data_IF_411905527162
#
_entry.id   IF_411905527162
#
_cell.length_a   1.000
_cell.length_b   1.000
_cell.length_c   1.000
_cell.angle_alpha   90.00
_cell.angle_beta   90.00
_cell.angle_gamma   90.00
#
_symmetry.space_group_name_H-M   'P 1'
#
loop_
_entity.id
_entity.type
_entity.pdbx_description
1 polymer ?
#
# COMPACT_ATOMS: atom_id res chain seq x y z
N UNK A 1 25.90 -15.85 -16.94
CA UNK A 1 25.91 -16.88 -16.03
C UNK A 1 24.31 -16.20 -15.11
N UNK A 2 23.39 -16.86 -14.57
CA UNK A 2 22.14 -16.42 -13.70
C UNK A 2 21.73 -15.18 -13.83
N UNK A 3 21.02 -14.74 -14.64
CA UNK A 3 19.48 -13.82 -14.28
C UNK A 3 18.82 -14.85 -12.93
N UNK A 4 19.31 -13.37 -11.95
CA UNK A 4 18.18 -13.47 -10.97
C UNK A 4 17.06 -13.23 -11.42
N UNK A 5 15.82 -14.42 -11.12
CA UNK A 5 14.57 -14.77 -11.21
C UNK A 5 14.13 -13.80 -10.21
N UNK A 6 13.70 -12.43 -10.17
CA UNK A 6 12.55 -12.06 -9.09
C UNK A 6 11.29 -13.12 -9.04
N UNK A 7 11.63 -14.29 -7.81
CA UNK A 7 10.57 -14.92 -7.49
C UNK A 7 9.26 -13.82 -6.90
N UNK A 8 8.27 -14.08 -7.43
CA UNK A 8 7.01 -13.39 -6.99
C UNK A 8 6.47 -13.22 -5.74
N UNK A 9 6.81 -12.29 -5.16
CA UNK A 9 6.63 -11.99 -3.45
C UNK A 9 5.26 -12.57 -3.52
N UNK A 10 4.66 -13.59 -3.38
CA UNK A 10 3.57 -13.83 -2.73
C UNK A 10 3.44 -13.21 -1.06
N UNK A 11 2.37 -12.73 -0.65
CA UNK A 11 2.75 -12.52 0.63
C UNK A 11 2.88 -13.47 1.95
N UNK A 12 2.64 -14.87 1.46
CA UNK A 12 3.18 -16.27 1.98
C UNK A 12 4.76 -15.74 2.32
N UNK A 13 5.41 -15.57 0.88
CA UNK A 13 6.72 -15.51 1.39
C UNK A 13 7.99 -14.60 2.21
N UNK A 14 6.73 -13.14 1.66
CA UNK A 14 7.33 -11.96 2.73
C UNK A 14 7.13 -12.15 3.90
N UNK A 15 6.18 -12.94 4.89
CA UNK A 15 6.60 -13.61 6.02
C UNK A 15 7.23 -14.69 6.90
N UNK A 16 7.75 -15.21 5.54
CA UNK A 16 9.00 -16.38 5.93
C UNK A 16 10.34 -15.88 5.47
N UNK A 17 10.87 -14.48 5.41
CA UNK A 17 11.94 -14.42 5.43
C UNK A 17 12.42 -13.46 6.87
N UNK A 18 11.76 -13.81 7.70
CA UNK A 18 12.23 -13.19 9.07
C UNK A 18 10.91 -13.75 9.83
N UNK A 19 11.86 -14.65 10.42
CA UNK A 19 10.34 -15.87 11.51
C UNK A 19 9.32 -14.51 12.22
N UNK A 20 8.84 -13.79 12.45
CA UNK A 20 7.79 -12.98 12.53
C UNK A 20 6.85 -13.02 11.97
N UNK A 21 5.92 -13.58 12.78
CA UNK A 21 4.81 -13.48 12.62
C UNK A 21 3.86 -11.97 13.06
N UNK A 22 2.91 -12.02 11.97
CA UNK A 22 2.54 -10.70 12.44
C UNK A 22 1.37 -10.57 13.29
N UNK A 23 1.41 -9.33 14.12
CA UNK A 23 0.97 -9.42 15.22
C UNK A 23 -0.62 -9.03 15.46
N UNK A 24 -1.32 -8.96 14.45
CA UNK A 24 -2.68 -8.68 14.10
C UNK A 24 -2.94 -10.31 13.33
N UNK A 25 -3.99 -11.01 14.25
CA UNK A 25 -4.95 -12.35 13.65
C UNK A 25 -5.58 -12.04 12.17
N UNK A 26 -5.16 -12.98 11.57
CA UNK A 26 -5.74 -13.17 9.76
C UNK A 26 -7.16 -13.32 10.05
N UNK A 27 -7.80 -11.92 9.33
CA UNK A 27 -9.46 -12.11 9.62
C UNK A 27 -10.36 -12.70 8.28
N UNK A 28 -9.01 -13.25 7.92
CA UNK A 28 -9.66 -14.08 6.67
C UNK A 28 -9.89 -15.55 7.20
N UNK A 29 -9.67 -16.29 7.87
CA UNK A 29 -10.39 -17.43 8.77
C UNK A 29 -11.94 -17.86 8.64
N UNK A 30 -12.94 -16.10 8.54
CA UNK A 30 -13.99 -16.49 8.76
C UNK A 30 -15.11 -16.60 7.45
N UNK A 31 -13.96 -16.80 6.15
CA UNK A 31 -15.04 -16.91 4.64
C UNK A 31 -14.08 -17.74 4.04
N UNK A 32 -13.89 -19.04 4.83
CA UNK A 32 -13.07 -20.37 3.93
C UNK A 32 -12.75 -21.43 5.10
N UNK A 33 -13.62 -22.77 5.46
CA UNK A 33 -13.43 -23.07 6.13
C UNK A 33 -12.34 -24.44 6.02
N UNK A 34 -11.17 -23.65 5.77
CA UNK A 34 -10.16 -24.65 6.61
C UNK A 34 -8.91 -24.12 7.66
N UNK A 35 -9.50 -23.99 8.83
CA UNK A 35 -8.61 -23.99 9.93
C UNK A 35 -7.64 -25.44 10.02
N UNK A 36 -6.43 -25.20 9.36
CA UNK A 36 -5.49 -26.03 10.18
C UNK A 36 -5.05 -25.79 11.51
N UNK A 37 -5.12 -27.01 11.74
CA UNK A 37 -4.64 -26.62 13.53
C UNK A 37 -3.58 -26.00 13.77
N UNK A 38 -3.64 -24.25 14.07
CA UNK A 38 -2.45 -23.79 15.60
C UNK A 38 -2.53 -24.58 16.35
N UNK A 39 -1.47 -24.64 17.31
CA UNK A 39 -1.33 -25.03 18.05
C UNK A 39 -1.86 -23.86 19.41
N UNK A 40 -2.78 -24.42 19.95
CA UNK A 40 -3.69 -23.62 21.23
C UNK A 40 -2.66 -23.00 22.21
N UNK A 41 -1.57 -23.01 22.37
CA UNK A 41 -0.58 -22.63 23.04
C UNK A 41 -0.07 -20.90 22.56
N UNK A 42 -0.78 -20.87 21.51
CA UNK A 42 -0.35 -19.40 20.80
C UNK A 42 -1.87 -18.66 21.04
N UNK A 43 -3.04 -19.37 21.00
CA UNK A 43 -4.27 -18.57 21.40
C UNK A 43 -4.29 -18.12 22.58
N UNK A 44 -3.41 -18.26 23.95
CA UNK A 44 -2.98 -18.45 25.21
C UNK A 44 -2.56 -17.25 25.31
N UNK A 45 -2.04 -16.31 24.57
CA UNK A 45 -0.87 -14.76 25.05
C UNK A 45 -1.73 -13.50 25.57
N UNK A 46 -3.12 -14.02 25.96
CA UNK A 46 -4.00 -13.31 26.45
C UNK A 46 -4.49 -12.09 25.99
N UNK A 47 -3.85 -12.09 24.73
CA UNK A 47 -4.02 -10.89 23.95
C UNK A 47 -5.85 -10.90 23.05
N UNK A 48 -5.99 -12.09 23.40
CA UNK A 48 -7.47 -12.20 22.70
C UNK A 48 -8.48 -12.93 23.46
N UNK A 49 -7.99 -13.11 25.09
CA UNK A 49 -8.74 -13.61 25.97
C UNK A 49 -9.61 -12.14 26.36
N UNK A 50 -10.67 -12.22 25.50
CA UNK A 50 -12.08 -10.94 25.94
C UNK A 50 -12.79 -12.07 27.02
N UNK A 51 -12.03 -12.01 28.02
CA UNK A 51 -12.75 -12.74 29.23
C UNK A 51 -13.84 -13.04 29.02
N UNK A 52 -13.92 -14.19 28.95
CA UNK A 52 -15.22 -15.38 28.73
C UNK A 52 -15.65 -15.34 30.18
N UNK A 53 -14.92 -14.65 31.64
CA UNK A 53 -15.96 -14.50 32.49
C UNK A 53 -16.40 -13.03 32.76
N UNK A 54 -17.81 -13.57 32.89
CA UNK A 54 -18.66 -12.31 33.15
C UNK A 54 -18.03 -12.16 34.47
N UNK A 55 -16.85 -11.01 34.52
CA UNK A 55 -17.16 -10.03 35.65
C UNK A 55 -18.58 -9.61 35.95
N UNK A 56 -18.78 -9.35 37.14
CA UNK A 56 -20.32 -9.01 37.56
C UNK A 56 -20.20 -7.82 37.33
N UNK A 57 -20.90 -6.85 36.62
CA UNK A 57 -20.81 -5.44 36.14
C UNK A 57 -20.43 -4.86 37.40
N UNK A 58 -19.09 -4.00 37.71
CA UNK A 58 -18.93 -3.79 38.77
C UNK A 58 -19.14 -2.08 38.11
N UNK A 59 -19.94 -1.78 38.68
CA UNK A 59 -20.60 0.41 38.67
C UNK A 59 -19.45 1.14 39.42
N UNK A 60 -18.60 1.42 38.04
CA UNK A 60 -17.79 2.19 38.32
C UNK A 60 -18.03 3.62 38.98
N UNK A 61 -18.01 3.86 40.27
CA UNK A 61 -18.09 4.87 40.86
C UNK A 61 -17.16 6.19 39.82
N UNK A 62 -17.98 6.78 39.44
CA UNK A 62 -17.06 8.17 38.51
C UNK A 62 -16.90 9.34 39.54
N UNK A 63 -15.77 9.04 39.96
CA UNK A 63 -15.68 10.11 40.92
C UNK A 63 -15.03 11.82 40.18
N UNK A 64 -16.40 12.56 40.47
CA UNK A 64 -15.80 13.90 39.74
C UNK A 64 -14.38 14.49 40.32
N UNK A 65 -13.56 14.52 39.74
CA UNK A 65 -11.97 14.64 40.50
C UNK A 65 -12.25 16.18 39.89
N UNK A 66 -12.39 16.86 41.04
CA UNK A 66 -12.12 18.66 40.98
C UNK A 66 -10.68 18.83 40.70
N UNK A 67 -10.81 19.79 39.50
CA UNK A 67 -9.45 20.11 39.21
C UNK A 67 -8.62 20.92 40.72
N UNK A 68 -8.12 20.83 41.31
CA UNK A 68 -7.29 21.45 42.58
C UNK A 68 -6.96 22.81 41.59
N UNK A 69 -7.27 23.36 42.34
CA UNK A 69 -7.06 25.54 41.95
C UNK A 69 -5.55 25.66 41.57
N UNK A 70 -5.45 26.03 40.56
CA UNK A 70 -4.07 26.20 39.89
C UNK A 70 -3.31 27.52 41.17
N UNK A 71 -2.14 26.86 41.19
CA UNK A 71 -1.43 27.65 42.34
C UNK A 71 0.14 28.11 41.80
N UNK A 72 -0.20 29.88 41.69
CA UNK A 72 0.66 30.01 40.78
C UNK A 72 2.16 30.47 41.37
N UNK A 73 2.20 29.70 42.41
CA UNK A 73 4.03 29.82 43.10
C UNK A 73 4.42 27.92 42.42
N UNK A 74 3.26 27.00 42.57
CA UNK A 74 3.82 26.25 41.68
C UNK A 74 3.71 26.08 40.38
N UNK A 75 3.20 26.88 39.17
CA UNK A 75 3.31 26.95 38.30
C UNK A 75 4.38 28.38 37.77
N UNK A 76 4.80 28.60 39.07
CA UNK A 76 6.32 29.59 38.08
C UNK A 76 7.31 28.96 38.26
N UNK A 77 7.86 28.09 39.30
CA UNK A 77 8.55 26.95 39.36
C UNK A 77 8.64 25.74 38.14
N UNK A 78 7.73 25.23 38.17
CA UNK A 78 7.62 24.19 36.61
C UNK A 78 7.82 25.27 35.48
N UNK A 79 7.80 26.31 35.74
CA UNK A 79 8.09 27.12 33.72
C UNK A 79 9.86 27.36 34.60
N UNK A 80 10.33 27.54 35.53
CA UNK A 80 11.89 27.83 35.94
C UNK A 80 12.56 26.20 35.75
N UNK A 81 11.54 24.97 36.36
CA UNK A 81 11.97 23.58 35.85
C UNK A 81 12.38 23.80 34.47
N UNK A 82 11.20 24.17 33.63
CA UNK A 82 11.47 23.56 32.24
C UNK A 82 12.87 24.47 31.71
N UNK A 83 12.74 25.56 32.01
CA UNK A 83 14.10 26.94 31.29
C UNK A 83 15.41 26.12 31.58
N UNK A 84 15.42 25.74 33.36
CA UNK A 84 16.57 24.94 33.50
C UNK A 84 17.06 23.48 32.45
N UNK A 85 15.60 22.74 32.48
CA UNK A 85 16.11 21.81 31.98
C UNK A 85 16.53 22.03 30.20
N UNK A 86 15.61 22.57 29.68
CA UNK A 86 15.90 23.34 28.21
C UNK A 86 17.38 23.85 27.96
N UNK A 87 18.15 24.54 29.08
CA UNK A 87 19.37 25.22 29.07
C UNK A 87 20.42 23.80 28.95
N UNK A 88 20.12 22.86 29.72
CA UNK A 88 20.84 21.36 30.30
C UNK A 88 20.66 21.10 28.66
N UNK A 89 19.69 20.91 28.28
CA UNK A 89 19.77 19.88 26.79
C UNK A 89 20.64 20.43 25.91
N UNK A 90 20.64 21.91 25.74
CA UNK A 90 21.58 23.05 24.76
C UNK A 90 22.85 23.00 25.36
N UNK A 91 23.13 22.75 26.01
CA UNK A 91 24.32 22.84 26.96
C UNK A 91 25.34 20.99 26.38
N UNK A 92 24.00 20.19 26.30
CA UNK A 92 24.10 18.59 26.19
C UNK A 92 24.36 18.92 24.29
N UNK A 93 24.30 19.44 23.68
CA UNK A 93 24.10 19.54 22.17
C UNK A 93 25.02 17.90 21.68
N UNK A 94 24.77 17.23 21.57
CA UNK A 94 25.40 16.00 20.78
C UNK A 94 25.05 16.15 19.76
N UNK A 95 26.65 15.77 18.56
CA UNK A 95 26.95 16.35 17.33
C UNK A 95 25.24 15.74 16.71
N UNK A 96 25.36 16.73 15.59
CA UNK A 96 23.74 16.21 14.82
C UNK A 96 23.80 14.91 14.16
N UNK A 97 22.38 13.89 14.55
CA UNK A 97 22.50 12.71 13.72
C UNK A 97 22.42 13.01 12.12
N UNK A 98 22.73 12.08 11.87
CA UNK A 98 23.02 11.83 10.15
C UNK A 98 21.77 12.01 9.49
N UNK A 99 20.89 11.91 9.92
CA UNK A 99 18.77 11.58 9.65
C UNK A 99 19.13 13.14 9.25
N UNK A 100 19.24 13.98 9.79
CA UNK A 100 19.00 15.48 9.71
C UNK A 100 19.85 16.05 8.81
N UNK A 101 21.06 15.92 8.52
CA UNK A 101 22.10 16.19 7.85
C UNK A 101 21.62 15.45 6.32
N UNK A 102 20.61 14.36 6.38
CA UNK A 102 20.21 13.41 4.84
C UNK A 102 19.18 14.43 4.69
N UNK A 103 18.17 15.09 6.01
CA UNK A 103 16.79 15.73 5.50
C UNK A 103 17.19 17.35 5.08
N UNK A 104 18.49 18.12 5.16
CA UNK A 104 18.74 19.46 5.13
C UNK A 104 19.07 19.06 3.60
N UNK A 105 19.76 18.34 2.98
CA UNK A 105 20.79 18.03 1.74
C UNK A 105 19.22 17.52 0.67
N UNK A 106 18.34 16.52 1.60
CA UNK A 106 17.38 16.09 0.81
C UNK A 106 16.19 17.55 0.36
N UNK A 107 16.30 18.14 1.20
CA UNK A 107 15.41 19.61 1.01
C UNK A 107 16.00 20.47 0.33
N UNK A 108 17.49 20.43 0.08
CA UNK A 108 18.34 21.53 -0.71
C UNK A 108 17.99 20.57 -2.07
N UNK A 109 17.91 19.68 -2.34
CA UNK A 109 17.95 19.06 -4.02
C UNK A 109 16.70 18.91 -4.28
N UNK A 110 15.11 19.31 -3.43
CA UNK A 110 14.46 19.18 -3.62
C UNK A 110 13.61 20.88 -4.38
N UNK A 111 14.51 21.74 -3.26
CA UNK A 111 14.03 22.97 -3.48
C UNK A 111 15.07 24.03 -4.57
N UNK A 112 16.19 22.95 -5.27
CA UNK A 112 16.69 23.38 -6.49
C UNK A 112 15.64 23.08 -7.33
N UNK A 113 15.04 24.68 -8.05
CA UNK A 113 14.23 24.18 -9.08
C UNK A 113 15.00 23.38 -10.09
N UNK A 114 14.76 22.46 -10.28
CA UNK A 114 14.70 21.53 -11.05
C UNK A 114 14.30 22.50 -12.57
N UNK A 115 14.81 23.29 -13.32
CA UNK A 115 14.42 23.78 -14.55
C UNK A 115 13.85 22.89 -15.53
N UNK A 116 12.31 22.91 -15.46
CA UNK A 116 11.42 22.09 -16.01
C UNK A 116 12.05 21.59 -17.69
N UNK A 117 13.14 20.41 -17.19
CA UNK A 117 13.00 19.61 -18.77
C UNK A 117 12.05 19.63 -19.28
N UNK A 118 11.72 19.99 -20.52
CA UNK A 118 10.38 20.01 -21.20
C UNK A 118 9.74 18.89 -21.07
N UNK A 119 8.62 18.92 -20.75
CA UNK A 119 7.70 18.35 -20.45
C UNK A 119 7.58 17.64 -21.50
N UNK A 120 7.99 16.16 -21.99
CA UNK A 120 8.25 15.15 -22.90
C UNK A 120 7.01 15.80 -23.85
N UNK A 121 6.96 16.00 -24.74
CA UNK A 121 5.85 15.99 -26.00
C UNK A 121 5.47 14.71 -25.90
N UNK A 122 4.35 14.19 -25.84
CA UNK A 122 4.08 13.20 -25.86
C UNK A 122 3.69 12.48 -26.99
N UNK A 123 5.04 12.14 -27.73
CA UNK A 123 4.93 11.18 -29.51
C UNK A 123 4.13 10.27 -29.29
N UNK A 124 2.93 10.50 -29.95
CA UNK A 124 2.21 9.33 -30.06
C UNK A 124 2.46 8.18 -29.91
N UNK A 125 1.89 7.13 -29.13
CA UNK A 125 2.51 5.38 -29.50
C UNK A 125 2.74 5.18 -30.79
N UNK A 126 1.61 5.53 -31.56
CA UNK A 126 1.41 5.37 -33.12
C UNK A 126 3.08 5.63 -33.97
N UNK A 127 3.80 6.61 -33.50
CA UNK A 127 4.81 7.11 -34.47
C UNK A 127 6.17 6.25 -34.17
N UNK A 128 6.15 5.61 -33.35
CA UNK A 128 6.74 4.39 -32.31
C UNK A 128 6.64 2.78 -33.25
N UNK A 129 6.27 2.75 -34.19
CA UNK A 129 5.65 1.96 -34.60
C UNK A 129 4.93 0.75 -34.17
N UNK A 130 3.64 0.44 -35.11
CA UNK A 130 2.78 -0.93 -34.64
C UNK A 130 1.90 -1.48 -33.88
N UNK A 131 2.12 -0.95 -32.34
CA UNK A 131 1.65 -1.43 -31.21
C UNK A 131 0.98 -0.72 -30.20
N UNK A 132 0.07 -0.12 -30.45
CA UNK A 132 -0.96 0.75 -28.85
C UNK A 132 -0.89 -0.03 -28.15
N UNK A 133 -0.88 -0.09 -27.35
CA UNK A 133 -0.89 -0.60 -25.45
C UNK A 133 -2.56 0.21 -25.41
N UNK A 134 -3.24 -1.10 -25.10
CA UNK A 134 -4.88 -0.46 -24.09
C UNK A 134 -5.06 -1.20 -23.39
N UNK A 135 -5.60 -0.78 -22.08
CA UNK A 135 -5.96 -1.19 -21.04
C UNK A 135 -7.84 -1.45 -21.24
N UNK A 136 -8.22 -2.58 -21.31
CA UNK A 136 -9.50 -3.35 -21.43
C UNK A 136 -9.92 -3.37 -19.35
N UNK A 137 -11.41 -2.75 -19.58
CA UNK A 137 -11.97 -3.17 -18.34
C UNK A 137 -13.12 -4.06 -18.39
N UNK A 138 -12.88 -5.34 -17.64
CA UNK A 138 -13.94 -6.30 -18.16
C UNK A 138 -14.51 -6.30 -16.61
N UNK A 139 -15.89 -6.78 -16.67
CA UNK A 139 -16.64 -7.34 -15.71
C UNK A 139 -16.48 -8.65 -15.18
N UNK A 140 -16.44 -9.28 -13.72
CA UNK A 140 -16.11 -10.40 -13.30
C UNK A 140 -16.71 -11.37 -14.14
N UNK A 141 -18.00 -11.25 -14.85
CA UNK A 141 -18.40 -12.77 -15.32
C UNK A 141 -17.12 -12.57 -16.84
N UNK A 142 -17.32 -11.50 -17.48
CA UNK A 142 -16.50 -11.49 -18.86
C UNK A 142 -15.49 -11.95 -18.28
N UNK A 143 -14.37 -11.64 -17.55
CA UNK A 143 -13.51 -11.80 -17.23
C UNK A 143 -13.01 -13.58 -16.90
N UNK A 144 -14.18 -14.55 -16.38
CA UNK A 144 -14.45 -15.76 -15.85
C UNK A 144 -13.96 -16.45 -16.96
N UNK A 145 -15.12 -15.92 -18.07
CA UNK A 145 -15.20 -16.85 -19.54
C UNK A 145 -14.05 -16.21 -19.91
N UNK A 146 -13.49 -15.01 -20.02
CA UNK A 146 -12.40 -14.84 -20.78
C UNK A 146 -11.23 -16.14 -20.33
N UNK A 147 -11.02 -16.39 -19.07
CA UNK A 147 -9.99 -17.21 -18.12
C UNK A 147 -10.23 -18.31 -18.85
N UNK A 148 -11.31 -18.89 -18.74
CA UNK A 148 -11.85 -20.49 -19.37
C UNK A 148 -11.89 -20.52 -20.47
N UNK A 149 -11.81 -20.02 -21.61
CA UNK A 149 -11.46 -19.86 -22.22
C UNK A 149 -9.98 -19.79 -23.28
N UNK A 150 -9.40 -18.97 -22.53
CA UNK A 150 -7.99 -18.78 -22.16
C UNK A 150 -7.43 -20.80 -22.21
N UNK A 151 -7.77 -21.18 -20.89
CA UNK A 151 -7.04 -22.44 -20.59
C UNK A 151 -8.11 -23.60 -21.18
N UNK A 152 -9.29 -23.81 -21.78
CA UNK A 152 -9.72 -24.64 -23.07
C UNK A 152 -9.07 -24.47 -23.92
N UNK A 153 -8.76 -23.26 -24.82
CA UNK A 153 -7.85 -23.18 -26.35
C UNK A 153 -6.53 -23.13 -25.92
N UNK A 154 -5.76 -23.45 -24.94
CA UNK A 154 -4.63 -22.98 -24.46
C UNK A 154 -3.97 -21.83 -25.34
N UNK A 155 -4.71 -20.91 -25.26
CA UNK A 155 -4.11 -19.64 -25.51
C UNK A 155 -3.84 -18.52 -24.80
N UNK A 156 -3.41 -17.49 -24.94
CA UNK A 156 -3.46 -16.37 -24.33
C UNK A 156 -4.62 -15.49 -24.66
N UNK A 157 -5.04 -14.50 -23.72
CA UNK A 157 -6.01 -13.52 -23.74
C UNK A 157 -5.68 -12.81 -24.66
N UNK A 158 -4.77 -12.26 -25.20
CA UNK A 158 -4.40 -11.05 -25.90
C UNK A 158 -4.75 -11.32 -27.39
N UNK A 159 -4.76 -13.47 -27.92
CA UNK A 159 -4.81 -13.96 -28.81
C UNK A 159 -6.18 -14.24 -29.14
N UNK A 160 -6.94 -14.63 -27.66
CA UNK A 160 -7.89 -14.68 -28.12
C UNK A 160 -8.84 -13.30 -28.80
N UNK A 161 -8.53 -12.00 -27.89
CA UNK A 161 -9.19 -10.62 -28.19
C UNK A 161 -9.01 -10.50 -28.95
N UNK A 162 -7.38 -9.97 -30.17
CA UNK A 162 -7.13 -9.96 -31.30
C UNK A 162 -7.99 -10.78 -32.20
N UNK A 163 -8.00 -12.01 -32.42
CA UNK A 163 -8.92 -12.59 -33.20
C UNK A 163 -10.31 -12.18 -33.09
N UNK A 164 -10.59 -12.19 -32.01
CA UNK A 164 -12.12 -11.71 -32.10
C UNK A 164 -12.78 -10.56 -32.14
N UNK A 165 -11.59 -9.31 -32.25
CA UNK A 165 -11.08 -8.03 -32.87
C UNK A 165 -11.56 -7.95 -34.46
N UNK A 166 -10.69 -8.78 -34.46
CA UNK A 166 -10.09 -9.01 -36.29
C UNK A 166 -11.28 -9.56 -36.81
N UNK A 167 -12.40 -10.75 -36.10
CA UNK A 167 -13.46 -11.32 -36.91
C UNK A 167 -14.42 -10.31 -37.16
N UNK A 168 -14.43 -8.97 -35.76
CA UNK A 168 -15.57 -7.97 -35.70
C UNK A 168 -15.56 -7.30 -36.62
N UNK A 169 -14.02 -6.43 -37.39
CA UNK A 169 -13.91 -5.59 -37.40
C UNK A 169 -14.04 -5.88 -39.27
N UNK A 170 -13.30 -7.32 -39.30
CA UNK A 170 -14.00 -8.35 -40.78
C UNK A 170 -15.45 -7.98 -41.58
N UNK A 171 -16.14 -7.87 -40.57
CA UNK A 171 -17.84 -7.79 -40.88
C UNK A 171 -18.07 -6.38 -41.11
N UNK A 172 -17.08 -5.38 -40.98
CA UNK A 172 -17.41 -3.91 -41.22
C UNK A 172 -16.19 -3.31 -42.20
N UNK A 173 -16.55 -3.43 -43.43
CA UNK A 173 -15.70 -3.04 -44.36
C UNK A 173 -15.81 -1.42 -44.74
N UNK A 174 -16.82 -1.28 -44.61
CA UNK A 174 -17.16 0.39 -44.33
C UNK A 174 -16.33 1.53 -43.34
N UNK A 175 -15.66 0.54 -41.85
CA UNK A 175 -14.63 1.62 -41.49
C UNK A 175 -13.22 1.59 -42.12
N UNK A 176 -12.95 0.95 -43.52
CA UNK A 176 -11.65 1.03 -43.59
C UNK A 176 -11.51 1.59 -44.86
N UNK A 177 -12.87 2.37 -45.53
CA UNK A 177 -13.07 3.69 -46.01
C UNK A 177 -13.17 4.68 -45.09
N UNK A 178 -13.52 5.11 -43.93
CA UNK A 178 -13.52 6.13 -42.72
C UNK A 178 -12.14 6.16 -42.67
N UNK A 179 -11.10 5.13 -41.86
CA UNK A 179 -9.97 5.04 -41.80
C UNK A 179 -9.06 5.96 -42.68
N UNK A 180 -9.18 5.45 -43.63
CA UNK A 180 -8.16 6.12 -45.22
C UNK A 180 -8.94 7.78 -45.35
N UNK A 181 -9.66 8.15 -45.02
CA UNK A 181 -10.23 9.22 -45.09
C UNK A 181 -9.38 9.93 -43.64
N UNK A 182 -9.01 9.46 -42.87
CA UNK A 182 -8.86 10.06 -41.93
C UNK A 182 -7.32 10.28 -41.39
N UNK A 183 -6.33 9.05 -42.08
CA UNK A 183 -5.83 9.11 -42.71
C UNK A 183 -4.24 10.31 -43.25
N UNK A 184 -5.22 11.72 -42.88
CA UNK A 184 -4.37 12.95 -43.88
C UNK A 184 -3.74 13.52 -42.66
#
# INVERSE_FOLDING_TARGET
MSDASFASLNSSLLARKGGARPAMRPQSALMGGHAAALPDNIEDLGWNDMGTEEEPAREAEVLQLTPFPANPATAAEAREIDHTAHGQLDESALPEPPVRKQQTVLAERMNTVVESHDTPVRRSALDRGKRAAFTLRLDADRHLKLRLACTVRNRSAQQIVTEALDALLAGMPELDSLAAQIER
#
